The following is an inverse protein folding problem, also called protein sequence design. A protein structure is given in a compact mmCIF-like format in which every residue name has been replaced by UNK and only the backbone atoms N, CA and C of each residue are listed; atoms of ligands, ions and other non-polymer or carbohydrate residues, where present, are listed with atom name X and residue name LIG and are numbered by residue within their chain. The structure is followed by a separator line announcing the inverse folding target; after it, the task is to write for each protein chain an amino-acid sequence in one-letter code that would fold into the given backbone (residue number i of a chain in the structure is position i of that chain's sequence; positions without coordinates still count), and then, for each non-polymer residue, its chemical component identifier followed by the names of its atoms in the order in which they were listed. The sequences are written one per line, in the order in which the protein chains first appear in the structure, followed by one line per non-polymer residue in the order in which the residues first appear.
data_IF_782669679034
#
_entry.id   IF_782669679034
#
_cell.length_a   1.000
_cell.length_b   1.000
_cell.length_c   1.000
_cell.angle_alpha   90.00
_cell.angle_beta   90.00
_cell.angle_gamma   90.00
#
_symmetry.space_group_name_H-M   'P 1'
#
loop_
_entity.id
_entity.type
_entity.pdbx_description
1 polymer ?
#
# COMPACT_ATOMS: atom_id res chain seq x y z
N UNK A 1 10.16 -11.31 -69.13
CA UNK A 1 10.17 -12.21 -68.61
C UNK A 1 8.80 -11.98 -68.40
N UNK A 2 7.91 -12.93 -68.24
CA UNK A 2 6.56 -13.64 -67.96
C UNK A 2 6.26 -13.65 -66.91
N UNK A 3 5.87 -13.55 -65.63
CA UNK A 3 5.98 -14.08 -64.60
C UNK A 3 4.22 -15.45 -64.47
N UNK A 4 4.45 -16.63 -64.40
CA UNK A 4 3.87 -17.76 -64.78
C UNK A 4 3.02 -17.55 -63.75
N UNK A 5 1.79 -17.47 -64.28
CA UNK A 5 0.13 -17.68 -64.09
C UNK A 5 0.31 -18.82 -62.85
N UNK A 6 0.79 -20.39 -62.52
CA UNK A 6 0.77 -21.00 -61.24
C UNK A 6 1.06 -19.77 -59.61
N UNK A 7 1.23 -18.99 -59.98
CA UNK A 7 1.30 -18.15 -58.74
C UNK A 7 0.72 -17.28 -58.48
N UNK A 8 -0.12 -16.75 -59.24
CA UNK A 8 -1.48 -15.96 -59.51
C UNK A 8 -2.29 -17.10 -58.82
N UNK A 9 -2.38 -18.13 -59.50
CA UNK A 9 -3.12 -19.12 -58.96
C UNK A 9 -3.44 -19.58 -57.35
N UNK A 10 -1.87 -19.40 -56.71
CA UNK A 10 -1.65 -19.81 -55.40
C UNK A 10 -2.07 -18.93 -54.27
N UNK A 11 -2.62 -17.26 -54.75
CA UNK A 11 -3.02 -16.50 -54.05
C UNK A 11 -3.86 -16.04 -53.80
N UNK A 12 -5.06 -16.90 -54.63
CA UNK A 12 -6.23 -16.40 -54.39
C UNK A 12 -7.38 -17.60 -53.98
N UNK A 13 -6.33 -18.49 -53.17
CA UNK A 13 -7.29 -19.63 -52.60
C UNK A 13 -7.65 -19.24 -50.61
N UNK A 14 -6.99 -18.19 -50.12
CA UNK A 14 -7.58 -17.94 -48.92
C UNK A 14 -8.91 -17.32 -48.87
N UNK A 15 -9.52 -17.13 -49.73
CA UNK A 15 -10.96 -16.11 -49.80
C UNK A 15 -11.77 -16.94 -49.44
N UNK A 16 -12.29 -18.20 -49.75
CA UNK A 16 -13.36 -18.76 -50.01
C UNK A 16 -13.55 -19.88 -48.82
N UNK A 17 -13.27 -19.25 -47.81
CA UNK A 17 -13.30 -20.31 -45.88
C UNK A 17 -13.65 -19.81 -44.95
N UNK A 18 -14.64 -18.38 -45.20
CA UNK A 18 -14.92 -18.00 -44.07
C UNK A 18 -16.49 -18.33 -44.25
N UNK A 19 -16.74 -19.91 -43.71
CA UNK A 19 -18.39 -20.15 -44.32
C UNK A 19 -18.58 -20.00 -42.49
N UNK A 20 -19.45 -18.92 -42.02
CA UNK A 20 -20.89 -18.90 -41.24
C UNK A 20 -20.23 -19.72 -39.87
N UNK A 21 -19.45 -18.66 -39.08
CA UNK A 21 -20.05 -19.50 -37.99
C UNK A 21 -21.41 -18.53 -37.30
N UNK A 22 -22.45 -19.27 -36.89
CA UNK A 22 -23.61 -18.52 -36.32
C UNK A 22 -22.88 -17.57 -35.19
N UNK A 23 -23.59 -16.53 -35.22
CA UNK A 23 -23.33 -15.49 -33.74
C UNK A 23 -24.51 -16.52 -33.08
N UNK A 24 -23.97 -17.37 -32.16
CA UNK A 24 -24.37 -17.47 -30.66
C UNK A 24 -24.97 -16.19 -30.29
N UNK A 25 -26.43 -16.11 -30.32
CA UNK A 25 -27.31 -15.36 -29.63
C UNK A 25 -27.18 -15.73 -28.38
N UNK A 26 -26.31 -15.35 -27.09
CA UNK A 26 -26.28 -15.13 -26.21
C UNK A 26 -26.99 -16.63 -25.07
N UNK A 27 -25.60 -17.31 -24.56
CA UNK A 27 -25.28 -18.29 -23.80
C UNK A 27 -26.61 -18.65 -22.96
N UNK A 28 -27.01 -17.35 -21.99
CA UNK A 28 -28.58 -17.20 -21.54
C UNK A 28 -29.58 -16.74 -21.83
N UNK A 29 -29.50 -17.46 -22.92
CA UNK A 29 -31.09 -17.41 -23.38
C UNK A 29 -32.03 -17.56 -23.14
N UNK A 30 -32.01 -19.20 -22.89
CA UNK A 30 -32.93 -20.30 -22.29
C UNK A 30 -33.15 -20.39 -20.48
N UNK A 31 -32.19 -19.17 -19.80
CA UNK A 31 -32.48 -19.04 -18.64
C UNK A 31 -33.72 -18.92 -18.04
N UNK A 32 -34.56 -19.26 -17.77
CA UNK A 32 -35.73 -18.42 -16.85
C UNK A 32 -34.98 -17.69 -15.44
N UNK A 33 -34.97 -16.88 -15.13
CA UNK A 33 -34.85 -15.83 -14.29
C UNK A 33 -36.22 -16.01 -13.19
N UNK A 34 -35.82 -17.02 -12.16
CA UNK A 34 -37.42 -16.86 -11.16
C UNK A 34 -36.43 -16.32 -10.11
N UNK A 35 -37.39 -14.74 -10.45
CA UNK A 35 -36.85 -13.76 -8.99
C UNK A 35 -37.44 -14.37 -7.43
N UNK A 36 -36.92 -15.28 -6.52
CA UNK A 36 -37.40 -14.86 -5.69
C UNK A 36 -37.34 -13.74 -4.67
N UNK A 37 -38.33 -13.10 -4.19
CA UNK A 37 -38.48 -11.94 -3.69
C UNK A 37 -38.11 -12.85 -1.59
N UNK A 38 -36.90 -12.30 -1.44
CA UNK A 38 -36.14 -12.04 0.11
C UNK A 38 -37.23 -11.72 1.54
N UNK A 39 -37.72 -12.82 2.11
CA UNK A 39 -38.53 -12.65 2.96
C UNK A 39 -38.05 -11.88 4.14
N UNK A 40 -39.23 -10.95 4.42
CA UNK A 40 -39.00 -9.94 5.41
C UNK A 40 -38.40 -10.25 6.61
N UNK A 41 -36.81 -10.14 7.20
CA UNK A 41 -35.45 -10.46 8.27
C UNK A 41 -36.27 -9.30 8.99
N UNK A 42 -36.88 -9.91 10.35
CA UNK A 42 -37.03 -8.89 11.44
C UNK A 42 -35.61 -8.41 12.16
N UNK A 43 -35.41 -7.15 12.29
CA UNK A 43 -34.55 -5.95 12.46
C UNK A 43 -33.79 -7.30 14.05
N UNK A 44 -32.59 -6.90 13.38
CA UNK A 44 -31.55 -7.19 15.13
C UNK A 44 -32.06 -6.61 16.53
N UNK A 45 -32.36 -6.98 17.45
CA UNK A 45 -32.69 -6.37 18.63
C UNK A 45 -31.86 -5.47 19.12
N UNK A 46 -31.95 -4.38 19.12
CA UNK A 46 -31.20 -2.75 19.52
C UNK A 46 -30.40 -2.80 20.66
N UNK A 47 -29.21 -3.09 21.34
CA UNK A 47 -28.78 -2.76 22.58
C UNK A 47 -29.27 -1.69 22.94
N UNK A 48 -29.93 -1.59 24.13
CA UNK A 48 -30.17 -0.56 25.20
C UNK A 48 -28.92 0.53 24.79
N UNK A 49 -29.34 1.95 24.35
CA UNK A 49 -28.47 2.90 24.62
C UNK A 49 -27.80 3.27 25.99
N UNK A 50 -26.51 2.97 26.26
CA UNK A 50 -26.02 3.82 27.31
C UNK A 50 -26.69 4.59 27.80
N UNK A 51 -26.92 4.77 29.42
CA UNK A 51 -27.52 5.76 29.37
C UNK A 51 -26.04 6.88 29.70
N UNK A 52 -26.70 8.25 30.18
CA UNK A 52 -25.62 9.12 30.53
C UNK A 52 -25.01 9.13 31.82
N UNK A 53 -23.70 8.69 31.27
CA UNK A 53 -23.11 8.84 32.86
C UNK A 53 -23.10 10.58 33.55
N UNK A 54 -23.54 10.66 34.79
CA UNK A 54 -23.97 11.82 35.45
C UNK A 54 -22.01 11.82 35.88
N UNK A 55 -21.59 12.91 35.04
CA UNK A 55 -19.91 13.25 35.49
C UNK A 55 -20.22 13.81 37.14
N UNK A 56 -19.22 13.83 37.95
CA UNK A 56 -19.22 14.73 39.62
C UNK A 56 -18.77 15.55 38.81
N UNK A 57 -19.56 16.47 39.58
CA UNK A 57 -19.57 18.27 39.84
C UNK A 57 -17.52 18.41 40.25
N UNK A 58 -17.29 19.19 39.66
CA UNK A 58 -16.31 19.28 39.44
C UNK A 58 -15.89 20.03 41.23
N UNK A 59 -14.88 19.34 42.39
CA UNK A 59 -14.78 20.36 43.11
C UNK A 59 -13.82 21.50 43.65
N UNK A 60 -14.04 22.42 44.33
CA UNK A 60 -13.64 23.76 44.37
C UNK A 60 -11.82 23.56 44.59
N UNK A 61 -11.42 23.76 43.53
CA UNK A 61 -9.71 23.38 43.66
C UNK A 61 -9.11 24.25 44.92
N UNK A 62 -8.44 23.94 45.84
CA UNK A 62 -8.17 24.15 46.91
C UNK A 62 -6.65 24.99 46.23
N UNK A 63 -6.00 25.90 47.07
CA UNK A 63 -4.90 26.59 46.37
C UNK A 63 -3.87 25.99 46.15
N UNK A 64 -3.08 25.76 45.23
CA UNK A 64 -2.08 24.76 44.81
C UNK A 64 -0.63 25.72 45.24
N UNK A 65 -0.43 24.88 46.28
CA UNK A 65 1.09 25.49 47.15
C UNK A 65 1.89 25.97 46.16
N UNK A 66 2.54 26.88 45.70
CA UNK A 66 4.25 26.99 44.96
C UNK A 66 5.22 26.40 45.41
N UNK A 67 5.64 25.57 44.52
CA UNK A 67 6.95 25.07 44.24
C UNK A 67 7.68 25.70 43.38
N UNK A 68 8.00 26.96 43.29
CA UNK A 68 9.18 27.90 43.19
C UNK A 68 9.30 28.35 41.65
N UNK A 69 10.24 28.67 40.90
CA UNK A 69 10.05 29.09 39.75
C UNK A 69 10.74 27.56 38.72
N UNK A 70 9.80 27.55 37.21
CA UNK A 70 10.18 26.47 36.81
C UNK A 70 11.50 26.20 36.48
N UNK A 71 12.15 25.06 36.70
CA UNK A 71 13.73 25.08 36.28
C UNK A 71 13.75 24.63 34.74
N UNK A 72 14.24 25.06 34.23
CA UNK A 72 14.50 25.00 32.52
C UNK A 72 15.60 23.50 32.58
N UNK A 73 14.38 22.65 31.48
CA UNK A 73 15.77 21.33 31.48
C UNK A 73 16.37 21.64 30.66
N UNK A 74 17.70 21.28 30.66
CA UNK A 74 19.23 21.31 29.58
C UNK A 74 18.45 20.88 28.13
N UNK A 75 18.85 21.57 27.16
CA UNK A 75 18.47 21.07 25.92
C UNK A 75 19.25 19.98 25.34
N UNK A 76 18.51 19.04 24.63
CA UNK A 76 19.09 17.67 24.74
C UNK A 76 20.38 17.89 23.68
N UNK A 77 21.28 16.96 23.78
CA UNK A 77 22.71 17.45 23.38
C UNK A 77 22.20 16.32 21.78
N UNK A 78 22.78 17.02 20.75
CA UNK A 78 22.84 16.35 19.36
C UNK A 78 23.20 15.12 19.20
N UNK A 79 22.61 14.12 18.80
CA UNK A 79 22.69 12.77 18.35
C UNK A 79 24.02 12.46 17.44
N UNK A 80 25.26 11.78 17.56
CA UNK A 80 25.70 11.80 16.37
C UNK A 80 25.28 10.94 15.25
N UNK A 81 25.20 11.76 14.08
CA UNK A 81 24.95 10.68 12.61
C UNK A 81 24.76 9.47 12.47
N UNK A 82 23.93 9.16 12.63
CA UNK A 82 24.07 7.48 11.99
C UNK A 82 24.94 7.30 11.06
N UNK A 83 25.73 6.55 11.09
CA UNK A 83 26.86 6.41 9.20
C UNK A 83 26.31 5.45 8.69
N UNK A 84 26.42 5.69 7.25
CA UNK A 84 26.13 4.57 6.63
C UNK A 84 26.80 3.80 5.37
N UNK A 85 27.21 2.60 5.22
CA UNK A 85 28.53 2.40 4.83
C UNK A 85 27.73 1.52 3.39
N UNK A 86 28.45 1.27 2.19
CA UNK A 86 28.12 0.35 0.84
C UNK A 86 29.08 -0.84 1.37
N UNK A 87 28.53 -1.55 0.44
CA UNK A 87 29.17 -3.13 0.71
C UNK A 87 31.06 -2.81 0.40
N UNK A 88 31.36 -1.94 0.30
CA UNK A 88 32.80 -1.94 0.33
C UNK A 88 33.32 -1.26 1.72
N UNK A 89 32.24 -0.70 2.54
CA UNK A 89 32.93 -0.12 3.81
C UNK A 89 33.25 1.69 3.71
N UNK A 90 32.92 1.70 2.22
CA UNK A 90 32.64 3.08 2.37
C UNK A 90 31.55 4.18 2.98
N UNK A 91 31.72 4.90 3.67
CA UNK A 91 30.28 6.11 3.63
C UNK A 91 29.30 6.42 2.41
N UNK A 92 28.61 6.35 2.24
CA UNK A 92 27.44 6.71 1.43
C UNK A 92 27.14 7.89 1.54
N UNK A 93 27.18 9.12 0.99
CA UNK A 93 26.52 10.57 1.33
C UNK A 93 24.72 10.09 0.87
N UNK A 94 24.05 11.35 1.73
CA UNK A 94 22.64 11.24 1.45
C UNK A 94 21.87 9.65 1.78
N UNK A 95 23.07 8.79 1.96
CA UNK A 95 21.69 7.70 2.97
C UNK A 95 21.95 7.59 3.99
N UNK A 96 20.53 7.47 4.69
CA UNK A 96 20.17 7.60 6.03
C UNK A 96 19.50 6.07 6.75
N UNK A 97 19.75 6.08 8.07
CA UNK A 97 19.02 4.60 8.46
C UNK A 97 17.30 5.48 8.61
N UNK A 98 16.25 4.30 7.88
CA UNK A 98 15.53 4.37 8.20
C UNK A 98 14.43 3.69 9.12
N UNK A 99 15.22 2.03 8.86
CA UNK A 99 14.69 1.47 10.13
C UNK A 99 15.60 0.49 10.18
N UNK A 100 15.27 -0.83 11.27
CA UNK A 100 15.81 -1.72 11.25
C UNK A 100 16.18 -2.20 9.76
N UNK A 101 17.50 -2.76 10.10
CA UNK A 101 18.00 -3.24 9.11
C UNK A 101 17.78 -2.80 7.42
N UNK A 102 17.42 -1.15 7.53
CA UNK A 102 16.70 -0.57 6.18
C UNK A 102 17.30 1.08 6.36
N UNK A 103 18.08 1.08 5.30
CA UNK A 103 18.57 3.27 4.60
C UNK A 103 17.98 3.85 3.78
N UNK A 104 17.46 4.84 3.67
CA UNK A 104 16.60 5.57 3.14
C UNK A 104 17.98 6.36 2.25
N UNK A 105 18.42 6.11 0.96
CA UNK A 105 19.14 6.53 -0.35
C UNK A 105 18.20 8.00 -0.52
N UNK A 106 18.09 9.55 0.38
CA UNK A 106 17.43 10.51 -0.40
C UNK A 106 18.16 11.15 -1.78
N UNK A 107 19.04 10.36 -2.60
CA UNK A 107 19.63 11.30 -3.75
C UNK A 107 18.35 10.32 -4.82
N UNK A 108 18.08 9.04 -4.29
CA UNK A 108 17.58 8.00 -5.02
C UNK A 108 15.86 7.60 -5.12
N UNK A 109 15.46 8.03 -3.56
CA UNK A 109 14.34 8.06 -2.63
C UNK A 109 14.10 6.76 -2.74
N UNK A 110 15.27 6.18 -2.81
CA UNK A 110 15.46 4.42 -2.37
C UNK A 110 15.53 3.86 -1.09
N UNK A 111 14.98 2.60 -0.60
CA UNK A 111 15.39 2.08 0.60
C UNK A 111 15.83 0.88 -0.30
N UNK A 112 17.02 0.69 0.93
CA UNK A 112 17.98 -0.41 0.50
C UNK A 112 18.11 -1.55 2.05
N UNK A 113 18.22 -2.94 1.57
CA UNK A 113 18.29 -3.20 3.13
C UNK A 113 20.25 -3.40 3.41
N UNK A 114 20.10 -3.34 4.95
CA UNK A 114 21.33 -3.26 5.09
C UNK A 114 21.23 -3.82 6.91
N UNK A 115 22.77 -4.21 7.22
CA UNK A 115 23.29 -5.37 8.36
C UNK A 115 23.83 -4.11 9.09
N UNK A 116 23.48 -4.20 10.43
CA UNK A 116 24.64 -3.23 11.16
C UNK A 116 25.84 -3.91 11.09
N UNK A 117 27.04 -2.30 11.02
CA UNK A 117 27.81 -2.42 11.07
C UNK A 117 28.47 -1.40 11.86
N UNK A 118 29.32 -1.85 13.19
CA UNK A 118 30.35 -0.68 13.85
C UNK A 118 29.71 0.22 14.54
N UNK A 119 29.51 1.74 13.94
CA UNK A 119 29.12 2.85 14.48
C UNK A 119 27.87 3.39 13.45
N UNK A 120 27.20 2.25 12.39
CA UNK A 120 26.60 2.43 11.21
C UNK A 120 25.79 1.04 11.14
N UNK A 121 25.11 1.65 9.76
CA UNK A 121 24.41 0.57 8.89
C UNK A 121 25.49 0.32 7.78
N UNK A 122 25.33 -1.23 7.19
CA UNK A 122 26.17 -1.10 5.59
C UNK A 122 25.33 -1.78 4.48
N UNK A 123 25.17 -1.06 4.03
CA UNK A 123 23.96 -1.57 2.91
C UNK A 123 23.85 -3.15 1.40
N UNK A 124 23.44 -3.96 2.06
CA UNK A 124 22.90 -5.54 1.97
C UNK A 124 22.80 -5.21 -0.16
N UNK A 125 23.17 -5.51 -0.96
CA UNK A 125 23.21 -5.90 -2.48
C UNK A 125 22.19 -7.03 -2.63
#
# INVERSE_FOLDING_TARGET
MKPSLPLLLMGLLPLVAQAQVPTSSSPTATRSATTVAPQPVAPPPQAARPQPQVLPSPQPAQPIKSTGPARIAPAPVPKPADKVYDRNGRIVPGVRPAGPNRVFDSRTGRYYDSVPAGDGQQIKR
#
